data_IF_872830948931
#
_entry.id   IF_872830948931
#
_cell.length_a   1.000
_cell.length_b   1.000
_cell.length_c   1.000
_cell.angle_alpha   90.00
_cell.angle_beta   90.00
_cell.angle_gamma   90.00
#
_symmetry.space_group_name_H-M   'P 1'
#
loop_
_entity.id
_entity.type
_entity.pdbx_description
1 polymer ?
#
# COMPACT_ATOMS: atom_id res chain seq x y z
N UNK A 1 -10.56 1.87 15.12
CA UNK A 1 -9.84 2.68 14.52
C UNK A 1 -8.95 3.72 14.40
N UNK A 2 -7.53 3.52 15.04
CA UNK A 2 -6.73 4.43 15.41
C UNK A 2 -5.44 3.75 14.19
N UNK A 3 -5.36 2.74 14.00
CA UNK A 3 -4.35 2.50 12.87
C UNK A 3 -5.02 3.45 11.90
N UNK A 4 -6.04 3.38 11.42
CA UNK A 4 -6.37 3.73 9.73
C UNK A 4 -6.23 4.90 9.89
N UNK A 5 -6.23 6.05 11.30
CA UNK A 5 -6.42 7.30 11.27
C UNK A 5 -4.58 7.96 10.97
N UNK A 6 -3.64 6.61 11.61
CA UNK A 6 -2.37 6.87 11.31
C UNK A 6 -1.96 6.74 10.30
N UNK A 7 -2.38 6.00 9.64
CA UNK A 7 -2.12 5.38 7.83
C UNK A 7 -2.34 6.86 7.27
N UNK A 8 -4.05 7.28 7.42
CA UNK A 8 -4.16 8.29 6.51
C UNK A 8 -3.60 9.52 6.76
N UNK A 9 -2.95 9.58 8.29
CA UNK A 9 -2.07 10.76 8.60
C UNK A 9 -0.71 11.05 7.50
N UNK A 10 0.03 9.39 7.75
CA UNK A 10 1.25 9.56 7.14
C UNK A 10 0.90 9.57 5.23
N UNK A 11 -0.35 9.19 4.96
CA UNK A 11 -0.25 9.27 3.64
C UNK A 11 -0.29 10.77 2.99
N UNK A 12 -0.48 11.86 4.44
CA UNK A 12 -0.85 13.22 3.42
C UNK A 12 0.84 13.56 4.13
N UNK A 13 1.48 13.17 4.95
CA UNK A 13 2.18 13.37 5.69
C UNK A 13 3.89 13.64 4.61
N UNK A 14 3.85 12.20 3.90
CA UNK A 14 5.23 12.21 2.91
C UNK A 14 4.71 12.44 1.87
N UNK A 15 3.72 12.95 1.06
CA UNK A 15 3.92 14.07 -0.11
C UNK A 15 3.89 15.57 0.07
N UNK A 16 3.47 16.16 1.30
CA UNK A 16 3.43 17.33 1.80
C UNK A 16 5.19 17.39 1.83
N UNK A 17 6.04 16.72 2.77
CA UNK A 17 7.28 16.73 2.41
C UNK A 17 7.95 16.20 1.51
N UNK A 18 7.50 15.63 0.39
CA UNK A 18 8.42 15.82 -0.56
C UNK A 18 8.42 16.88 -1.38
N UNK A 19 6.76 17.38 -0.87
CA UNK A 19 7.16 18.94 -1.89
C UNK A 19 7.88 20.06 -1.63
N UNK A 20 8.55 20.40 0.16
CA UNK A 20 9.19 20.59 0.29
C UNK A 20 10.40 20.43 -0.27
N UNK A 21 10.97 19.16 -0.21
CA UNK A 21 12.62 18.69 -0.70
C UNK A 21 12.45 19.37 -2.61
N UNK A 22 11.56 18.88 -3.48
CA UNK A 22 11.16 19.51 -4.63
C UNK A 22 11.53 20.82 -5.10
N UNK A 23 11.26 21.97 -3.99
CA UNK A 23 11.31 22.94 -3.81
C UNK A 23 10.39 23.78 -4.79
N UNK A 24 8.78 23.33 -4.53
CA UNK A 24 7.61 23.51 -4.79
C UNK A 24 7.62 25.38 -3.89
N UNK A 25 7.12 26.17 -4.98
CA UNK A 25 6.51 27.36 -4.33
C UNK A 25 5.31 27.45 -5.08
N UNK A 26 4.51 27.56 -4.41
CA UNK A 26 2.87 28.06 -4.65
C UNK A 26 3.01 29.59 -5.29
N UNK A 27 2.25 29.76 -6.41
CA UNK A 27 1.67 30.54 -6.93
C UNK A 27 2.48 31.70 -7.93
N UNK A 28 3.49 30.89 -8.11
CA UNK A 28 4.39 31.38 -9.28
C UNK A 28 4.97 30.22 -9.71
N UNK A 29 5.77 30.22 -11.40
CA UNK A 29 5.88 29.27 -12.23
C UNK A 29 7.42 28.94 -11.69
N UNK A 30 6.66 27.22 -11.76
CA UNK A 30 7.42 26.48 -11.21
C UNK A 30 8.78 26.06 -12.47
N UNK A 31 9.96 25.95 -11.84
CA UNK A 31 10.58 25.17 -13.00
C UNK A 31 10.34 24.19 -13.28
N UNK A 32 10.70 23.96 -14.83
CA UNK A 32 10.94 22.75 -15.79
C UNK A 32 11.39 21.36 -14.31
N UNK A 33 12.20 21.06 -13.62
CA UNK A 33 12.54 20.19 -12.85
C UNK A 33 11.68 19.73 -11.71
N UNK A 34 11.11 21.03 -11.06
CA UNK A 34 9.77 20.53 -10.17
C UNK A 34 8.64 19.71 -10.76
N UNK A 35 8.33 20.31 -12.08
CA UNK A 35 7.19 19.40 -13.02
C UNK A 35 7.43 17.88 -12.91
N UNK A 36 8.60 17.88 -13.25
CA UNK A 36 9.04 16.72 -13.64
C UNK A 36 9.28 15.62 -12.29
N UNK A 37 9.43 16.40 -11.30
CA UNK A 37 9.98 15.55 -10.06
C UNK A 37 7.71 15.44 -9.49
N UNK A 38 7.16 16.42 -9.51
CA UNK A 38 5.60 15.84 -9.50
C UNK A 38 4.97 14.74 -9.88
N UNK A 39 5.39 14.80 -11.76
CA UNK A 39 5.60 13.76 -12.38
C UNK A 39 5.62 12.07 -11.62
N UNK A 40 7.06 12.34 -11.26
CA UNK A 40 7.46 10.94 -10.87
C UNK A 40 7.08 10.28 -9.55
N UNK A 41 6.89 11.44 -8.58
CA UNK A 41 6.54 11.20 -7.49
C UNK A 41 4.71 10.78 -7.62
N UNK A 42 4.17 11.25 -8.28
CA UNK A 42 2.22 10.85 -8.70
C UNK A 42 2.62 9.21 -9.30
N UNK A 43 3.33 8.97 -10.06
CA UNK A 43 4.17 7.38 -10.61
C UNK A 43 4.42 6.88 -9.24
N UNK A 44 5.59 7.36 -8.73
CA UNK A 44 6.61 6.59 -7.98
C UNK A 44 5.93 5.90 -6.72
N UNK A 45 5.03 6.82 -6.21
CA UNK A 45 4.35 6.50 -5.02
C UNK A 45 2.84 5.11 -5.25
N UNK A 46 2.10 5.28 -6.55
CA UNK A 46 1.16 3.80 -6.56
C UNK A 46 1.75 2.91 -7.26
N UNK A 47 3.01 2.95 -7.85
CA UNK A 47 3.87 1.78 -8.13
C UNK A 47 4.56 1.42 -6.89
N UNK A 48 5.11 1.86 -5.83
CA UNK A 48 5.51 1.13 -5.17
C UNK A 48 4.84 0.40 -3.66
N UNK A 49 3.94 1.05 -4.04
CA UNK A 49 2.16 0.54 -3.15
C UNK A 49 1.89 -0.84 -3.62
N UNK A 50 1.68 -0.42 -5.02
CA UNK A 50 1.31 -1.83 -5.65
C UNK A 50 2.43 -2.91 -5.68
N UNK A 51 3.58 -2.70 -6.07
CA UNK A 51 4.51 -3.67 -5.74
C UNK A 51 4.91 -4.37 -4.60
N UNK A 52 4.61 -3.94 -3.29
CA UNK A 52 4.51 -4.22 -1.87
C UNK A 52 3.39 -4.70 -1.56
N UNK A 53 2.05 -4.69 -2.43
CA UNK A 53 1.00 -5.25 -2.58
C UNK A 53 1.34 -6.66 -2.86
N UNK A 54 1.72 -6.51 -4.42
CA UNK A 54 2.24 -7.68 -4.93
C UNK A 54 3.20 -8.63 -4.24
N UNK A 55 3.99 -8.20 -3.61
CA UNK A 55 5.30 -8.99 -3.01
C UNK A 55 4.45 -9.62 -1.82
N UNK A 56 3.04 -8.55 -0.74
CA UNK A 56 2.87 -8.73 0.12
C UNK A 56 1.77 -10.27 -0.26
N UNK A 57 1.08 -9.91 -1.24
CA UNK A 57 0.18 -11.20 -1.69
C UNK A 57 0.47 -12.15 -2.12
N UNK A 58 2.12 -11.94 -2.72
CA UNK A 58 3.09 -13.47 -3.40
C UNK A 58 3.26 -14.23 -2.01
N UNK A 59 3.82 -13.39 -0.81
CA UNK A 59 5.00 -13.95 0.13
C UNK A 59 3.75 -14.22 1.08
N UNK A 60 2.74 -13.67 1.40
CA UNK A 60 1.79 -13.49 2.86
C UNK A 60 0.46 -14.44 2.76
N UNK A 61 0.33 -14.47 1.19
CA UNK A 61 -0.96 -15.21 1.14
C UNK A 61 -0.70 -16.73 0.18
N UNK A 62 0.10 -17.36 0.85
CA UNK A 62 1.05 -18.47 0.90
C UNK A 62 0.06 -19.67 1.77
N UNK A 63 -0.31 -18.44 2.87
CA UNK A 63 -1.19 -18.72 4.11
C UNK A 63 -2.33 -19.34 3.98
N UNK A 64 -3.31 -18.59 2.99
CA UNK A 64 -4.93 -18.61 2.88
C UNK A 64 -5.01 -20.02 2.93
N UNK A 65 -4.19 -20.79 1.54
CA UNK A 65 -4.85 -22.18 1.22
C UNK A 65 -4.48 -22.97 2.61
N UNK A 66 -3.58 -22.86 3.17
CA UNK A 66 -3.53 -24.02 4.72
C UNK A 66 -4.39 -23.49 5.29
N UNK A 67 -4.62 -22.42 5.85
CA UNK A 67 -6.17 -22.11 6.77
C UNK A 67 -7.39 -22.44 6.02
N UNK A 68 -7.42 -22.39 4.67
CA UNK A 68 -8.59 -22.82 4.36
C UNK A 68 -8.92 -24.38 4.29
N UNK A 69 -7.75 -24.95 3.83
CA UNK A 69 -7.89 -26.38 4.17
C UNK A 69 -7.65 -27.15 5.09
N UNK A 70 -7.03 -26.77 6.36
CA UNK A 70 -7.71 -26.44 7.77
C UNK A 70 -9.19 -26.52 8.01
N UNK A 71 -9.28 -25.70 7.85
CA UNK A 71 -10.85 -25.10 7.92
C UNK A 71 -12.23 -26.21 6.61
N UNK A 72 -11.83 -26.75 6.03
CA UNK A 72 -12.17 -27.65 5.20
C UNK A 72 -12.18 -29.28 5.76
N UNK A 73 -10.77 -29.36 6.25
CA UNK A 73 -10.63 -30.50 6.79
C UNK A 73 -11.01 -30.83 8.04
N UNK A 74 -11.75 -30.19 9.05
CA UNK A 74 -12.12 -30.05 10.09
C UNK A 74 -13.73 -29.97 9.86
N UNK A 75 -14.60 -29.06 8.96
CA UNK A 75 -15.56 -29.25 8.53
C UNK A 75 -15.92 -30.96 8.27
N UNK A 76 -15.12 -31.83 7.49
CA UNK A 76 -15.74 -32.92 6.58
C UNK A 76 -15.27 -33.76 7.70
N UNK A 77 -14.37 -33.59 8.78
CA UNK A 77 -14.29 -34.78 10.25
C UNK A 77 -15.39 -34.54 10.69
N UNK A 78 -15.74 -33.20 10.94
CA UNK A 78 -17.50 -33.59 12.06
C UNK A 78 -18.39 -34.12 11.37
N UNK A 79 -18.52 -34.07 9.75
CA UNK A 79 -19.63 -35.01 9.06
C UNK A 79 -19.17 -36.07 8.60
N UNK A 80 -18.37 -37.09 9.21
CA UNK A 80 -18.02 -38.20 9.15
C UNK A 80 -18.34 -38.62 10.45
N UNK A 81 -18.33 -38.03 11.69
CA UNK A 81 -18.62 -38.72 13.11
C UNK A 81 -20.13 -38.47 13.39
N UNK A 82 -20.99 -37.39 12.64
CA UNK A 82 -22.42 -37.93 12.72
C UNK A 82 -23.02 -39.17 11.57
#
# INVERSE_FOLDING_TARGET
TFFRKVSQALAGFFPGWMLTQIGYVPNVAQADHTIEGLRQLIFIYPSALAVVTIVAMGCFYSLNEKMYVRIVEEIEARKRTE
#
